data_IF_360405110168
#
_entry.id   IF_360405110168
#
_cell.length_a   1.000
_cell.length_b   1.000
_cell.length_c   1.000
_cell.angle_alpha   90.00
_cell.angle_beta   90.00
_cell.angle_gamma   90.00
#
_symmetry.space_group_name_H-M   'P 1'
#
loop_
_entity.id
_entity.type
_entity.pdbx_description
1 polymer ?
#
# COMPACT_ATOMS: atom_id res chain seq x y z
N UNK A 1 -9.75 -42.82 -7.43
CA UNK A 1 -11.27 -42.35 -6.07
C UNK A 1 -11.61 -41.22 -6.08
N UNK A 2 -12.41 -40.59 -6.42
CA UNK A 2 -12.91 -39.05 -6.00
C UNK A 2 -13.32 -39.12 -5.09
N UNK A 3 -12.83 -38.56 -3.59
CA UNK A 3 -12.47 -38.03 -2.54
C UNK A 3 -14.07 -37.33 -2.12
N UNK A 4 -15.44 -38.27 -2.27
CA UNK A 4 -16.48 -37.30 -2.08
C UNK A 4 -16.20 -36.57 -0.85
N UNK A 5 -15.49 -35.78 -0.57
CA UNK A 5 -15.34 -34.86 0.97
C UNK A 5 -16.79 -34.38 0.86
N UNK A 6 -17.91 -35.05 1.83
CA UNK A 6 -19.37 -34.97 2.22
C UNK A 6 -19.97 -34.73 3.62
N UNK A 7 -19.01 -35.62 4.15
CA UNK A 7 -19.15 -34.84 5.88
C UNK A 7 -18.00 -34.57 6.69
N UNK A 8 -18.15 -33.87 7.87
CA UNK A 8 -17.29 -33.12 8.89
C UNK A 8 -16.23 -34.43 9.05
N UNK A 9 -16.79 -35.23 9.44
CA UNK A 9 -15.31 -36.46 9.52
C UNK A 9 -14.25 -36.57 8.51
N UNK A 10 -14.72 -36.70 7.07
CA UNK A 10 -14.05 -36.81 6.32
C UNK A 10 -13.37 -35.37 5.52
N UNK A 11 -13.85 -34.22 5.94
CA UNK A 11 -13.18 -33.36 6.32
C UNK A 11 -11.95 -32.68 6.95
N UNK A 12 -12.37 -33.46 8.62
CA UNK A 12 -10.83 -33.40 9.25
C UNK A 12 -9.87 -34.41 8.76
N UNK A 13 -10.04 -35.82 8.50
CA UNK A 13 -9.38 -36.40 7.78
C UNK A 13 -8.73 -36.22 6.80
N UNK A 14 -9.48 -35.47 5.41
CA UNK A 14 -8.30 -34.79 4.25
C UNK A 14 -7.85 -33.87 4.93
N UNK A 15 -7.84 -33.01 5.77
CA UNK A 15 -7.36 -31.77 6.11
C UNK A 15 -6.04 -32.23 6.89
N UNK A 16 -6.14 -33.19 7.56
CA UNK A 16 -5.17 -34.13 8.66
C UNK A 16 -4.06 -34.57 7.72
N UNK A 17 -4.83 -35.29 6.37
CA UNK A 17 -4.10 -36.50 5.50
C UNK A 17 -3.07 -34.80 4.82
N UNK A 18 -3.50 -33.90 4.62
CA UNK A 18 -2.98 -33.34 3.81
C UNK A 18 -1.62 -32.64 4.43
N UNK A 19 -1.99 -32.29 5.90
CA UNK A 19 -0.87 -32.15 6.35
C UNK A 19 0.31 -32.83 6.81
N UNK A 20 -0.31 -34.41 6.10
CA UNK A 20 0.71 -35.12 6.79
C UNK A 20 0.49 -36.06 8.10
N UNK A 21 -0.37 -35.16 9.03
CA UNK A 21 0.08 -35.80 10.10
C UNK A 21 -0.83 -36.88 10.48
N UNK A 22 -0.40 -37.98 11.99
CA UNK A 22 -0.79 -39.05 12.03
C UNK A 22 -2.69 -38.57 13.14
N UNK A 23 -3.32 -39.53 13.46
CA UNK A 23 -4.63 -39.19 14.18
C UNK A 23 -3.82 -39.34 15.79
N UNK A 24 -2.88 -39.67 16.63
CA UNK A 24 -2.50 -39.18 17.46
C UNK A 24 -1.72 -38.32 17.39
N UNK A 25 -1.40 -37.72 16.69
CA UNK A 25 -0.14 -35.88 16.49
C UNK A 25 -1.54 -35.01 16.29
N UNK A 26 -2.32 -35.07 16.04
CA UNK A 26 -3.24 -34.29 15.71
C UNK A 26 -4.26 -34.26 17.16
N UNK A 27 -4.27 -35.17 17.72
CA UNK A 27 -4.57 -35.54 19.49
C UNK A 27 -3.75 -34.71 20.39
N UNK A 28 -2.66 -34.79 20.11
CA UNK A 28 -1.59 -33.88 20.63
C UNK A 28 -1.84 -32.84 20.26
N UNK A 29 -1.59 -32.27 19.11
CA UNK A 29 -1.90 -30.74 18.98
C UNK A 29 -2.91 -29.68 19.49
N UNK A 30 -4.39 -30.79 19.49
CA UNK A 30 -5.07 -30.12 19.92
C UNK A 30 -5.59 -29.97 21.41
N UNK A 31 -4.61 -31.01 22.28
CA UNK A 31 -4.87 -31.13 23.47
C UNK A 31 -5.46 -31.81 24.52
N UNK A 32 -5.90 -32.87 23.55
CA UNK A 32 -7.27 -34.71 23.60
C UNK A 32 -6.40 -35.63 23.54
N UNK A 33 -6.36 -36.53 24.95
CA UNK A 33 -5.77 -37.23 25.17
C UNK A 33 -5.61 -38.56 24.95
N UNK A 34 -6.73 -38.68 24.16
CA UNK A 34 -6.75 -40.07 22.94
C UNK A 34 -7.14 -39.94 21.40
N UNK A 35 -6.21 -40.12 20.99
CA UNK A 35 -6.67 -40.70 19.61
C UNK A 35 -7.61 -41.33 19.13
N UNK A 36 -8.35 -41.95 19.67
CA UNK A 36 -9.70 -42.50 19.65
C UNK A 36 -10.74 -41.89 19.07
N UNK A 37 -10.71 -40.12 20.03
CA UNK A 37 -11.59 -39.27 19.72
C UNK A 37 -11.70 -38.32 18.09
N UNK A 38 -10.36 -38.42 17.77
CA UNK A 38 -9.97 -38.17 15.98
C UNK A 38 -10.40 -39.23 15.23
N UNK A 39 -10.00 -40.48 15.90
CA UNK A 39 -11.06 -41.46 15.00
C UNK A 39 -12.93 -41.69 14.62
N UNK A 40 -13.28 -41.35 16.53
CA UNK A 40 -14.80 -41.17 16.07
C UNK A 40 -15.14 -39.84 14.89
N UNK A 41 -14.23 -38.75 15.39
CA UNK A 41 -14.44 -37.32 14.56
C UNK A 41 -14.53 -37.80 12.96
N UNK A 42 -13.62 -38.67 12.85
CA UNK A 42 -13.45 -38.56 11.48
C UNK A 42 -14.11 -39.76 10.79
N UNK A 43 -15.22 -40.65 11.25
CA UNK A 43 -16.04 -41.86 11.03
C UNK A 43 -17.35 -40.77 11.29
N UNK A 44 -17.52 -39.43 11.74
CA UNK A 44 -18.72 -38.81 12.28
C UNK A 44 -19.91 -39.89 13.41
N UNK A 45 -19.17 -40.74 14.41
CA UNK A 45 -19.66 -41.28 15.55
C UNK A 45 -20.05 -39.94 16.58
N UNK A 46 -19.08 -38.83 16.65
CA UNK A 46 -19.13 -38.06 17.22
C UNK A 46 -18.99 -36.74 16.66
N UNK A 47 -19.35 -35.66 17.45
CA UNK A 47 -18.69 -34.44 16.81
C UNK A 47 -17.58 -33.39 18.01
N UNK A 48 -17.03 -32.80 17.09
CA UNK A 48 -16.30 -31.91 17.49
C UNK A 48 -17.14 -30.44 18.62
N UNK A 49 -17.21 -29.97 19.51
CA UNK A 49 -17.70 -28.75 20.00
C UNK A 49 -16.83 -27.65 19.31
N UNK A 50 -17.15 -26.05 19.54
CA UNK A 50 -17.41 -25.02 18.65
C UNK A 50 -15.49 -24.87 19.15
N UNK A 51 -15.32 -25.40 20.51
CA UNK A 51 -13.95 -24.85 20.81
C UNK A 51 -12.97 -25.92 20.03
N UNK A 52 -13.12 -27.26 19.80
CA UNK A 52 -12.57 -28.18 19.42
C UNK A 52 -12.42 -27.69 18.00
N UNK A 53 -13.58 -27.20 17.13
CA UNK A 53 -13.46 -26.87 16.09
C UNK A 53 -12.41 -25.45 15.51
N UNK A 54 -12.46 -24.92 16.49
CA UNK A 54 -11.65 -23.81 16.16
C UNK A 54 -10.03 -24.09 15.94
N UNK A 55 -9.42 -25.13 17.21
CA UNK A 55 -8.32 -25.77 17.17
C UNK A 55 -8.10 -26.77 16.51
N UNK A 56 -8.97 -27.12 15.97
CA UNK A 56 -8.81 -28.03 14.45
C UNK A 56 -8.36 -27.35 13.19
N UNK A 57 -9.20 -25.96 13.12
CA UNK A 57 -9.02 -25.13 12.36
C UNK A 57 -7.58 -24.40 12.25
N UNK A 58 -6.95 -24.16 13.10
CA UNK A 58 -5.87 -23.24 13.75
C UNK A 58 -4.64 -25.12 13.18
N UNK A 59 -4.97 -25.93 14.24
CA UNK A 59 -3.67 -27.07 13.82
C UNK A 59 -3.76 -27.74 12.24
N UNK A 60 -5.00 -27.32 11.81
CA UNK A 60 -5.06 -28.24 10.31
C UNK A 60 -4.55 -27.06 9.06
N UNK A 61 -4.44 -25.40 9.05
CA UNK A 61 -4.38 -24.87 8.60
C UNK A 61 -5.64 -24.86 8.06
N UNK A 62 -7.14 -24.35 8.44
CA UNK A 62 -8.25 -24.39 7.32
C UNK A 62 -9.48 -24.00 8.04
N UNK A 63 -10.21 -22.85 6.94
CA UNK A 63 -11.29 -22.09 7.06
C UNK A 63 -12.10 -23.19 8.20
N UNK A 64 -12.88 -22.38 9.22
CA UNK A 64 -14.29 -23.04 9.84
C UNK A 64 -15.24 -23.51 8.77
N UNK A 65 -15.34 -22.38 7.77
CA UNK A 65 -16.12 -22.95 6.32
C UNK A 65 -16.11 -23.54 5.73
N UNK A 66 -14.53 -24.35 5.36
CA UNK A 66 -14.45 -25.18 4.49
C UNK A 66 -14.75 -26.56 6.40
N UNK A 67 -14.31 -26.26 6.79
CA UNK A 67 -14.21 -27.55 8.20
C UNK A 67 -15.90 -28.10 8.09
N UNK A 68 -16.66 -26.78 8.44
CA UNK A 68 -18.27 -26.97 8.27
C UNK A 68 -19.49 -27.50 7.24
N UNK A 69 -18.49 -26.97 5.85
CA UNK A 69 -18.79 -26.35 4.82
C UNK A 69 -20.32 -25.23 5.11
N UNK A 70 -19.70 -24.42 5.42
CA UNK A 70 -20.54 -23.40 5.51
C UNK A 70 -20.31 -22.05 5.52
N UNK A 71 -20.79 -21.49 4.23
CA UNK A 71 -20.33 -20.25 4.06
C UNK A 71 -20.89 -18.80 3.81
N UNK A 72 -21.81 -18.89 5.36
CA UNK A 72 -22.99 -17.89 5.53
C UNK A 72 -23.93 -17.19 4.15
N UNK A 73 -24.66 -16.74 4.15
CA UNK A 73 -25.11 -15.86 3.46
C UNK A 73 -24.52 -15.19 2.06
N UNK A 74 -23.38 -14.78 2.24
CA UNK A 74 -22.44 -13.84 1.54
C UNK A 74 -21.55 -15.03 0.48
N UNK A 75 -22.20 -16.08 0.45
CA UNK A 75 -21.46 -17.28 -0.95
C UNK A 75 -21.03 -16.16 -2.09
N UNK A 76 -20.04 -16.75 -2.42
CA UNK A 76 -19.46 -16.68 -3.41
C UNK A 76 -19.93 -17.63 -4.83
N UNK A 77 -21.56 -17.61 -4.84
CA UNK A 77 -22.33 -18.69 -5.40
C UNK A 77 -21.88 -18.60 -6.60
N UNK A 78 -20.83 -19.62 -7.32
CA UNK A 78 -20.78 -19.76 -8.43
C UNK A 78 -21.66 -19.86 -8.91
N UNK A 79 -21.84 -19.14 -9.95
CA UNK A 79 -23.36 -19.12 -11.22
C UNK A 79 -23.29 -20.46 -12.20
N UNK A 80 -24.08 -20.52 -12.39
CA UNK A 80 -24.60 -22.09 -13.10
C UNK A 80 -23.56 -22.44 -14.03
N UNK A 81 -22.77 -21.40 -14.58
CA UNK A 81 -21.71 -21.47 -15.87
C UNK A 81 -20.54 -22.14 -15.00
N UNK A 82 -20.18 -20.81 -14.08
CA UNK A 82 -19.04 -21.53 -12.90
C UNK A 82 -19.05 -22.89 -12.55
N UNK A 83 -20.13 -23.50 -12.17
CA UNK A 83 -20.17 -24.83 -11.74
C UNK A 83 -20.03 -25.68 -12.78
N UNK A 84 -20.72 -25.52 -13.98
CA UNK A 84 -20.43 -26.29 -15.23
C UNK A 84 -18.99 -26.31 -15.51
N UNK A 85 -18.83 -25.46 -15.51
CA UNK A 85 -16.73 -25.35 -15.78
C UNK A 85 -16.10 -26.00 -14.60
N UNK A 86 -16.15 -26.35 -13.43
CA UNK A 86 -16.17 -27.14 -12.55
C UNK A 86 -15.83 -28.32 -13.06
N UNK A 87 -17.15 -28.44 -12.78
CA UNK A 87 -17.55 -30.06 -13.18
C UNK A 87 -16.74 -30.82 -14.77
N UNK A 88 -17.01 -30.01 -15.53
CA UNK A 88 -16.30 -30.26 -16.70
C UNK A 88 -14.54 -30.75 -16.63
N UNK A 89 -14.11 -29.49 -15.75
CA UNK A 89 -12.80 -30.10 -15.48
C UNK A 89 -12.60 -31.09 -14.52
N UNK A 90 -12.99 -31.33 -13.56
CA UNK A 90 -12.95 -32.80 -12.93
C UNK A 90 -13.71 -33.75 -13.51
N UNK A 91 -13.93 -33.88 -14.44
CA UNK A 91 -14.35 -35.42 -15.59
C UNK A 91 -12.82 -35.36 -16.57
N UNK A 92 -11.73 -34.57 -16.58
CA UNK A 92 -10.87 -34.43 -17.18
C UNK A 92 -9.69 -35.96 -16.45
N UNK A 93 -8.97 -36.45 -17.62
CA UNK A 93 -8.24 -37.34 -16.89
C UNK A 93 -6.60 -36.18 -16.70
N UNK A 94 -5.42 -36.72 -16.22
CA UNK A 94 -4.50 -36.11 -15.62
C UNK A 94 -3.81 -35.21 -17.03
N UNK A 95 -3.90 -35.66 -18.40
CA UNK A 95 -3.33 -34.86 -19.83
C UNK A 95 -4.33 -33.74 -19.99
N UNK A 96 -5.86 -34.16 -19.81
CA UNK A 96 -6.69 -33.12 -19.98
C UNK A 96 -6.52 -31.68 -18.97
N UNK A 97 -6.53 -32.36 -17.52
CA UNK A 97 -6.22 -30.82 -16.65
C UNK A 97 -5.10 -30.20 -17.02
N UNK A 98 -4.17 -31.08 -16.82
CA UNK A 98 -2.62 -30.33 -17.46
C UNK A 98 -2.35 -28.86 -18.42
N UNK A 99 -3.56 -29.42 -19.63
CA UNK A 99 -3.73 -28.44 -21.08
C UNK A 99 -4.50 -27.44 -19.97
N UNK A 100 -5.57 -27.80 -19.55
CA UNK A 100 -6.53 -26.25 -19.13
C UNK A 100 -5.69 -25.59 -17.91
N UNK A 101 -4.63 -26.15 -17.11
CA UNK A 101 -4.31 -25.64 -16.15
C UNK A 101 -3.36 -24.31 -16.95
N UNK A 102 -2.37 -24.84 -18.22
CA UNK A 102 -1.70 -24.18 -18.87
C UNK A 102 -2.03 -23.39 -19.75
N UNK A 103 -2.94 -23.15 -20.41
CA UNK A 103 -4.39 -22.21 -21.16
C UNK A 103 -4.47 -21.14 -19.49
N UNK A 104 -5.03 -21.29 -18.50
CA UNK A 104 -5.12 -20.91 -17.60
C UNK A 104 -4.36 -19.97 -16.85
N UNK A 105 -2.97 -20.68 -16.62
CA UNK A 105 -1.80 -20.02 -16.39
C UNK A 105 -1.28 -18.96 -17.34
N UNK A 106 -1.30 -19.67 -18.63
CA UNK A 106 -1.26 -17.97 -19.31
C UNK A 106 -2.21 -17.03 -19.42
N UNK A 107 -3.53 -17.11 -19.22
CA UNK A 107 -4.15 -15.72 -19.10
C UNK A 107 -3.89 -15.11 -17.52
N UNK A 108 -4.02 -15.98 -16.61
CA UNK A 108 -3.75 -15.18 -15.56
C UNK A 108 -2.86 -14.45 -15.55
N UNK A 109 -1.53 -15.17 -15.89
CA UNK A 109 -0.10 -14.55 -16.06
C UNK A 109 -0.37 -12.84 -17.20
N UNK A 110 -1.12 -13.27 -18.28
CA UNK A 110 -1.37 -12.43 -19.14
C UNK A 110 -1.97 -11.32 -18.35
N UNK A 111 -3.37 -11.44 -17.63
CA UNK A 111 -3.87 -10.17 -17.29
C UNK A 111 -3.37 -9.25 -15.36
N UNK A 112 -2.62 -10.26 -14.96
CA UNK A 112 -1.63 -10.01 -13.82
C UNK A 112 -0.55 -8.73 -14.67
N UNK A 113 0.45 -9.25 -15.89
CA UNK A 113 1.25 -8.05 -16.69
C UNK A 113 0.72 -7.32 -17.07
N UNK A 114 -0.74 -7.40 -17.36
CA UNK A 114 -1.44 -5.71 -18.04
C UNK A 114 -1.88 -5.07 -16.68
N UNK A 115 -2.18 -5.50 -15.37
CA UNK A 115 -2.40 -4.70 -13.85
C UNK A 115 -1.24 -4.43 -13.68
N UNK A 116 0.03 -5.35 -13.90
CA UNK A 116 1.18 -4.27 -13.36
C UNK A 116 1.62 -3.40 -14.20
N UNK A 117 1.42 -3.63 -15.28
CA UNK A 117 1.99 -2.10 -16.67
C UNK A 117 0.81 -1.35 -16.57
N UNK A 118 -0.10 -1.43 -15.97
CA UNK A 118 -1.26 0.13 -15.30
C UNK A 118 -0.55 0.00 -14.02
N UNK A 119 -0.33 -0.19 -13.23
CA UNK A 119 0.35 -0.33 -11.92
C UNK A 119 1.74 0.70 -11.62
N UNK A 120 2.78 -0.01 -12.67
CA UNK A 120 3.75 0.81 -13.18
C UNK A 120 3.85 1.92 -14.71
N UNK A 121 2.76 2.05 -14.67
CA UNK A 121 2.48 3.75 -15.43
C UNK A 121 3.31 4.68 -14.73
N UNK A 122 4.22 5.05 -14.99
CA UNK A 122 4.74 6.84 -14.06
C UNK A 122 3.68 7.17 -14.20
N UNK A 123 3.34 7.64 -13.07
CA UNK A 123 1.94 8.69 -13.12
C UNK A 123 2.89 9.94 -13.81
N UNK A 124 2.24 10.47 -14.88
CA UNK A 124 2.18 11.32 -16.11
C UNK A 124 2.86 12.40 -15.86
N UNK A 125 4.31 12.27 -15.77
CA UNK A 125 4.93 13.37 -15.18
C UNK A 125 4.39 14.99 -15.36
N UNK A 126 4.75 16.11 -15.10
CA UNK A 126 4.23 17.45 -15.38
C UNK A 126 5.01 18.38 -14.68
N UNK A 127 5.53 19.28 -15.61
CA UNK A 127 6.61 20.49 -15.37
C UNK A 127 5.42 20.71 -14.37
N UNK A 128 5.37 21.38 -13.35
CA UNK A 128 5.26 22.41 -12.10
C UNK A 128 6.06 23.20 -11.93
N UNK A 129 5.19 24.83 -11.74
CA UNK A 129 5.62 26.22 -11.08
C UNK A 129 6.01 25.62 -9.83
N UNK A 130 7.56 25.77 -9.55
CA UNK A 130 8.26 25.07 -7.63
C UNK A 130 8.67 26.73 -7.06
N UNK A 131 7.84 26.93 -5.75
CA UNK A 131 7.85 27.73 -4.97
C UNK A 131 8.82 27.72 -3.72
N UNK A 132 9.94 27.68 -3.65
CA UNK A 132 10.76 27.07 -2.82
C UNK A 132 10.56 27.66 -1.50
N UNK A 133 11.09 26.70 -0.10
CA UNK A 133 10.42 27.20 1.25
C UNK A 133 10.12 28.35 1.27
N UNK A 134 9.23 28.39 2.20
CA UNK A 134 8.35 29.74 2.55
C UNK A 134 8.79 29.79 3.53
N UNK A 135 10.47 30.42 3.89
CA UNK A 135 10.69 30.56 5.20
C UNK A 135 11.65 32.09 5.26
N UNK A 136 10.65 33.29 6.15
CA UNK A 136 11.09 34.14 5.89
C UNK A 136 12.59 34.68 6.29
N UNK A 137 13.38 35.57 6.48
CA UNK A 137 14.28 35.61 6.59
C UNK A 137 14.80 37.38 6.03
N UNK A 138 13.83 38.50 6.67
CA UNK A 138 14.07 40.11 5.97
C UNK A 138 13.31 40.29 4.80
N UNK A 139 12.84 41.20 5.20
CA UNK A 139 11.69 42.01 4.53
C UNK A 139 10.86 41.15 3.39
N UNK A 140 9.27 41.56 3.59
CA UNK A 140 8.27 41.13 3.01
C UNK A 140 8.05 40.81 1.51
N UNK A 141 7.59 39.52 1.03
CA UNK A 141 7.96 39.89 -0.41
C UNK A 141 6.20 39.11 -1.10
N UNK A 142 5.81 39.80 -2.43
CA UNK A 142 4.39 39.59 -2.40
C UNK A 142 4.55 38.53 -3.24
N UNK A 143 3.70 37.31 -3.63
CA UNK A 143 3.56 36.23 -4.23
C UNK A 143 4.09 36.30 -5.24
N UNK A 144 3.50 37.27 -6.10
CA UNK A 144 3.74 37.55 -7.27
C UNK A 144 5.62 37.65 -7.64
N UNK A 145 6.48 38.08 -6.44
CA UNK A 145 8.19 38.31 -6.82
C UNK A 145 8.44 36.92 -6.18
N UNK A 146 8.18 35.85 -5.89
CA UNK A 146 8.94 34.60 -5.48
C UNK A 146 9.45 34.12 -6.49
N UNK A 147 10.99 34.01 -6.53
CA UNK A 147 11.47 33.44 -7.58
C UNK A 147 10.98 31.78 -8.00
N UNK A 148 10.27 31.82 -8.75
CA UNK A 148 10.08 29.95 -9.30
C UNK A 148 11.02 29.89 -10.41
N UNK A 149 11.35 28.40 -9.75
CA UNK A 149 11.71 26.92 -10.13
C UNK A 149 10.68 26.78 -10.82
N UNK A 150 11.29 25.26 -12.12
CA UNK A 150 10.26 24.57 -12.47
C UNK A 150 10.69 22.57 -11.80
N UNK A 151 9.88 22.48 -11.52
CA UNK A 151 10.10 20.68 -10.71
C UNK A 151 9.49 19.86 -11.60
N UNK A 152 9.80 19.00 -11.63
CA UNK A 152 8.92 17.88 -12.95
C UNK A 152 8.35 16.94 -11.62
N UNK A 153 6.91 16.37 -11.20
CA UNK A 153 6.42 15.93 -10.32
C UNK A 153 5.16 14.76 -10.64
N UNK A 154 5.25 13.62 -10.35
CA UNK A 154 3.53 13.09 -10.73
C UNK A 154 2.62 14.27 -11.10
N UNK A 155 1.58 14.12 -12.07
CA UNK A 155 0.38 14.40 -12.29
C UNK A 155 -0.23 15.15 -11.34
N UNK A 156 -0.99 15.44 -10.30
CA UNK A 156 -2.32 16.07 -9.50
C UNK A 156 -3.04 16.40 -10.34
N UNK A 157 -4.22 16.03 -10.26
CA UNK A 157 -5.45 16.85 -10.65
C UNK A 157 -5.76 18.02 -9.99
N UNK A 158 -6.28 18.93 -10.87
CA UNK A 158 -6.41 19.83 -9.84
C UNK A 158 -5.28 21.40 -9.56
N UNK A 159 -4.12 20.57 -9.52
CA UNK A 159 -2.84 21.19 -9.03
C UNK A 159 -2.48 22.46 -10.00
N UNK A 160 -2.03 23.58 -9.81
CA UNK A 160 -1.39 24.44 -10.36
C UNK A 160 -0.09 24.77 -9.85
N UNK A 161 0.39 24.48 -8.84
CA UNK A 161 2.20 24.62 -8.38
C UNK A 161 1.86 23.42 -7.48
N UNK A 162 3.40 23.46 -6.99
CA UNK A 162 4.07 22.98 -6.38
C UNK A 162 5.01 24.12 -4.76
N UNK A 163 4.73 24.25 -3.35
CA UNK A 163 4.95 24.82 -2.46
C UNK A 163 6.11 23.44 -1.30
N UNK A 164 7.32 24.36 -1.37
CA UNK A 164 7.92 23.86 0.09
C UNK A 164 7.58 24.36 1.42
N UNK A 165 6.99 23.46 2.01
CA UNK A 165 6.91 23.23 3.84
C UNK A 165 8.03 24.14 4.70
N UNK A 166 8.14 25.12 4.97
CA UNK A 166 9.12 25.06 6.22
C UNK A 166 8.35 25.54 7.65
N UNK A 167 8.97 25.86 8.28
CA UNK A 167 8.91 24.86 9.97
C UNK A 167 8.26 23.87 10.37
N UNK A 168 7.67 24.14 11.23
CA UNK A 168 7.00 22.71 12.39
C UNK A 168 5.65 22.63 12.58
N UNK A 169 4.74 24.36 12.07
CA UNK A 169 3.76 24.20 12.56
C UNK A 169 2.16 23.51 12.00
N UNK A 170 2.48 22.39 11.10
CA UNK A 170 1.89 21.97 10.70
C UNK A 170 2.04 19.96 11.04
N UNK A 171 3.23 20.07 11.70
CA UNK A 171 3.11 18.66 12.19
C UNK A 171 2.16 17.93 13.73
N UNK A 172 1.78 16.53 13.23
CA UNK A 172 2.41 15.60 12.17
C UNK A 172 2.08 15.96 11.09
N UNK A 173 0.93 16.50 10.43
CA UNK A 173 0.30 16.43 9.36
C UNK A 173 1.27 16.88 7.70
N UNK A 174 2.14 18.08 8.41
CA UNK A 174 3.59 18.12 7.28
C UNK A 174 4.71 18.90 7.78
N UNK A 175 5.72 18.04 7.46
CA UNK A 175 7.22 18.35 8.38
C UNK A 175 7.34 19.59 7.65
N UNK A 176 8.90 20.09 7.83
CA UNK A 176 9.70 20.72 6.87
C UNK A 176 10.55 20.48 6.20
N UNK A 177 10.43 20.66 4.92
CA UNK A 177 10.98 20.02 3.71
C UNK A 177 9.94 19.18 2.57
N UNK A 178 8.71 18.75 3.32
CA UNK A 178 7.72 18.21 2.83
C UNK A 178 7.27 19.70 1.34
N UNK A 179 7.00 18.71 0.23
CA UNK A 179 6.68 19.47 -0.97
C UNK A 179 5.25 19.03 -1.07
N UNK A 180 4.90 19.88 -1.61
CA UNK A 180 2.31 19.96 -1.29
C UNK A 180 1.98 20.31 -2.94
N UNK A 181 1.25 19.37 -3.25
CA UNK A 181 0.08 20.23 -4.58
C UNK A 181 -0.50 21.10 -4.21
N UNK A 182 -0.46 22.59 -4.76
CA UNK A 182 -1.57 23.27 -4.69
C UNK A 182 -2.57 23.84 -5.71
N UNK A 183 -3.45 23.93 -5.59
CA UNK A 183 -4.86 24.45 -6.51
C UNK A 183 -5.16 25.75 -6.10
N UNK A 184 -4.47 26.77 -7.04
CA UNK A 184 -5.12 28.07 -6.82
C UNK A 184 -6.22 28.64 -6.70
N UNK A 185 -6.77 28.78 -5.46
CA UNK A 185 -8.05 29.37 -5.68
C UNK A 185 -8.59 30.77 -4.13
N UNK A 186 -9.01 31.47 -3.77
CA UNK A 186 -9.16 32.40 -3.15
C UNK A 186 -10.36 31.68 -2.14
N UNK A 187 -11.20 30.69 -1.87
CA UNK A 187 -11.99 30.48 -1.19
C UNK A 187 -11.44 28.72 -1.64
N UNK A 188 -11.89 28.19 -0.12
CA UNK A 188 -11.42 27.28 0.60
C UNK A 188 -12.82 26.48 2.11
N UNK A 189 -12.59 25.44 1.50
CA UNK A 189 -14.24 24.97 3.14
C UNK A 189 -13.20 25.39 4.37
N UNK A 190 -14.28 25.41 5.47
CA UNK A 190 -13.61 25.35 6.74
C UNK A 190 -13.47 23.60 7.38
N UNK A 191 -12.08 23.59 7.88
CA UNK A 191 -11.43 22.18 8.03
C UNK A 191 -10.65 22.01 6.55
N UNK A 192 -10.57 22.69 5.25
CA UNK A 192 -9.23 22.70 4.27
C UNK A 192 -8.20 22.81 4.46
N UNK A 193 -7.19 22.31 4.42
CA UNK A 193 -5.93 22.83 4.77
C UNK A 193 -5.46 23.93 3.49
N UNK A 194 -4.71 25.45 3.76
CA UNK A 194 -4.61 26.30 2.24
C UNK A 194 -3.06 26.56 2.83
N UNK A 195 -2.98 27.23 1.97
CA UNK A 195 -1.69 28.01 1.44
C UNK A 195 -2.68 29.73 1.78
N UNK A 196 -2.22 30.53 2.77
CA UNK A 196 -2.36 32.21 3.56
C UNK A 196 -1.18 33.21 3.43
N UNK A 197 -1.62 34.48 2.79
CA UNK A 197 -0.75 35.34 3.30
C UNK A 197 -1.48 36.48 4.27
N UNK A 198 -0.38 36.30 5.04
CA UNK A 198 -1.04 37.06 6.22
C UNK A 198 0.80 37.95 6.82
N UNK A 199 0.25 39.31 6.89
CA UNK A 199 1.29 40.20 7.16
C UNK A 199 2.58 39.78 6.42
N UNK A 200 2.83 39.65 5.29
CA UNK A 200 3.56 39.53 3.61
C UNK A 200 4.49 37.93 4.24
N UNK A 201 3.64 37.63 5.03
CA UNK A 201 4.57 35.64 5.44
C UNK A 201 3.41 35.06 4.62
N UNK A 202 3.48 34.06 4.17
CA UNK A 202 2.82 33.15 3.64
C UNK A 202 2.71 31.64 4.67
N UNK A 203 1.75 31.14 4.98
CA UNK A 203 1.60 30.05 5.81
C UNK A 203 0.45 28.99 5.36
N UNK A 204 1.16 27.69 5.63
CA UNK A 204 0.04 26.38 5.62
C UNK A 204 -0.41 26.35 7.06
N UNK A 205 -2.01 25.98 6.63
CA UNK A 205 -2.74 26.08 7.79
C UNK A 205 -4.11 25.36 7.73
N UNK A 206 -4.78 24.42 8.50
CA UNK A 206 -6.44 24.59 8.55
C UNK A 206 -7.24 25.51 8.58
N UNK A 207 -8.16 26.04 7.77
CA UNK A 207 -9.05 26.98 7.38
C UNK A 207 -9.89 26.50 9.02
N UNK A 208 -10.05 27.35 10.10
CA UNK A 208 -11.09 27.46 11.09
C UNK A 208 -12.44 28.28 10.98
N UNK A 209 -13.11 27.85 11.95
CA UNK A 209 -14.72 29.47 11.71
C UNK A 209 -14.07 30.61 12.55
N UNK A 210 -13.21 30.45 12.90
CA UNK A 210 -12.64 31.44 13.88
C UNK A 210 -10.76 32.30 13.26
N UNK A 211 -9.82 31.61 12.42
CA UNK A 211 -9.42 31.90 11.95
C UNK A 211 -7.96 30.19 11.57
N UNK A 212 -7.17 30.89 11.27
CA UNK A 212 -5.86 29.77 10.53
C UNK A 212 -5.47 28.58 12.09
N UNK A 213 -5.57 27.50 11.74
CA UNK A 213 -5.25 26.45 12.77
C UNK A 213 -4.49 25.73 12.08
N UNK A 214 -3.46 25.62 13.33
CA UNK A 214 -2.12 24.87 13.23
C UNK A 214 -2.22 23.46 14.02
N UNK A 215 -1.91 22.69 13.43
CA UNK A 215 -2.09 21.32 13.55
C UNK A 215 -0.93 21.28 15.25
N UNK A 216 0.63 21.46 14.79
CA UNK A 216 1.12 21.80 16.27
C UNK A 216 0.54 22.66 17.22
N UNK A 217 0.30 21.98 17.98
CA UNK A 217 -0.21 22.61 19.50
C UNK A 217 0.51 23.77 20.43
N UNK A 218 1.71 23.39 19.84
CA UNK A 218 2.58 24.68 20.19
C UNK A 218 2.70 26.16 19.51
N UNK A 219 1.95 26.25 18.71
CA UNK A 219 1.27 27.06 17.86
C UNK A 219 0.18 27.78 18.01
N UNK A 220 -0.49 28.87 18.46
CA UNK A 220 -1.73 29.54 18.89
C UNK A 220 -2.53 29.64 17.28
N UNK A 221 -4.00 29.71 17.38
CA UNK A 221 -4.67 30.46 16.62
C UNK A 221 -4.38 31.35 15.80
N UNK A 222 -4.52 31.58 14.66
CA UNK A 222 -4.30 33.40 14.28
C UNK A 222 -5.26 33.51 13.56
N UNK A 223 -5.93 34.77 14.71
CA UNK A 223 -7.06 34.82 14.45
C UNK A 223 -7.42 35.18 12.78
N UNK A 224 -8.70 35.09 12.16
CA UNK A 224 -9.36 35.56 11.33
C UNK A 224 -9.19 36.94 11.14
N UNK A 225 -8.61 37.86 10.48
CA UNK A 225 -9.32 39.29 9.83
C UNK A 225 -9.16 39.26 8.32
N UNK A 226 -9.45 40.31 7.67
CA UNK A 226 -9.43 40.69 6.42
C UNK A 226 -8.21 40.84 5.79
N UNK A 227 -7.08 41.22 6.16
CA UNK A 227 -5.63 41.11 5.78
C UNK A 227 -5.68 39.62 5.62
N UNK A 228 -6.14 38.48 6.16
CA UNK A 228 -5.40 37.26 5.49
C UNK A 228 -5.94 37.40 4.14
N UNK A 229 -5.15 36.17 3.27
CA UNK A 229 -5.54 36.31 1.82
C UNK A 229 -5.22 34.99 1.80
N UNK A 230 -6.16 34.24 1.38
CA UNK A 230 -5.95 32.60 0.74
C UNK A 230 -5.29 32.69 -0.76
N UNK A 231 -4.67 31.52 -0.77
CA UNK A 231 -3.41 31.70 -2.16
C UNK A 231 -4.35 30.74 -3.19
N UNK A 232 -4.52 29.49 -1.88
CA UNK A 232 -4.51 28.20 -2.70
C UNK A 232 -4.81 27.12 -1.72
N UNK A 233 -5.65 25.43 -2.02
CA UNK A 233 -6.00 24.74 -1.11
C UNK A 233 -4.89 23.58 -1.79
N UNK A 234 -4.32 22.77 -0.11
CA UNK A 234 -3.89 22.22 -0.45
C UNK A 234 -4.12 20.46 -0.94
N UNK A 235 -3.76 20.38 -1.93
CA UNK A 235 -4.27 18.38 -2.31
C UNK A 235 -3.92 17.40 -2.02
N UNK A 236 -2.42 17.70 -1.64
CA UNK A 236 -1.30 16.55 -0.76
C UNK A 236 -0.34 16.57 -0.85
N UNK A 237 0.54 16.13 -0.07
CA UNK A 237 2.02 15.73 -0.14
C UNK A 237 2.45 15.20 -1.80
N UNK A 238 3.31 15.75 -2.32
CA UNK A 238 4.48 15.52 -3.53
C UNK A 238 5.02 14.19 -2.65
N UNK A 239 4.46 12.67 -3.14
CA UNK A 239 5.16 11.86 -3.06
C UNK A 239 6.62 11.59 -3.84
N UNK A 240 7.72 11.70 -3.10
CA UNK A 240 8.89 11.19 -4.12
C UNK A 240 8.08 9.81 -3.91
N UNK A 241 8.52 8.77 -4.77
CA UNK A 241 8.16 7.35 -4.56
C UNK A 241 9.34 7.30 -3.49
N UNK A 242 8.59 6.56 -2.36
CA UNK A 242 9.27 5.21 -1.80
C UNK A 242 9.69 4.49 -2.79
N UNK A 243 10.84 3.75 -2.97
CA UNK A 243 11.00 2.59 -3.70
C UNK A 243 10.58 1.24 -3.02
N UNK A 244 9.18 1.28 -2.79
CA UNK A 244 8.55 0.02 -1.64
C UNK A 244 8.99 -1.21 -2.79
N UNK A 245 10.27 -1.74 -2.20
CA UNK A 245 10.09 -3.20 -2.79
C UNK A 245 11.33 -3.50 -3.62
N UNK A 246 12.51 -2.85 -3.40
CA UNK A 246 13.40 -3.75 -4.46
C UNK A 246 14.73 -4.48 -2.98
N UNK A 247 14.07 -5.43 -2.61
CA UNK A 247 15.72 -5.68 -2.12
C UNK A 247 16.97 -6.34 -2.97
N UNK A 248 17.29 -4.59 -3.04
CA UNK A 248 18.76 -5.05 -3.64
C UNK A 248 19.30 -3.72 -3.61
N UNK A 249 19.30 -2.83 -2.31
CA UNK A 249 19.97 -2.21 -1.80
C UNK A 249 21.69 -2.15 -1.74
N UNK A 250 22.19 -3.39 -2.16
CA UNK A 250 23.25 -3.50 -2.35
C UNK A 250 24.91 -3.91 -3.61
N UNK A 251 23.58 -3.13 -4.60
CA UNK A 251 24.77 -3.01 -5.36
C UNK A 251 24.83 -1.61 -6.62
N UNK A 252 23.75 -0.82 -5.71
CA UNK A 252 24.10 0.52 -6.32
C UNK A 252 25.07 1.60 -5.95
N UNK A 253 25.03 1.50 -4.52
CA UNK A 253 26.42 1.95 -3.43
C UNK A 253 27.72 1.55 -3.77
N UNK A 254 27.76 0.36 -4.57
CA UNK A 254 28.95 -0.02 -4.78
C UNK A 254 29.71 0.33 -5.97
N UNK A 255 29.00 0.41 -6.79
CA UNK A 255 29.15 0.56 -8.59
C UNK A 255 29.62 2.51 -8.16
N UNK A 256 28.96 3.27 -7.80
CA UNK A 256 28.87 4.74 -7.80
C UNK A 256 30.25 5.09 -7.06
N UNK A 257 31.10 4.28 -6.00
CA UNK A 257 31.85 4.24 -5.09
C UNK A 257 33.10 4.05 -6.13
N UNK A 258 33.40 2.82 -7.05
CA UNK A 258 34.51 2.43 -7.79
C UNK A 258 34.39 3.50 -8.67
N UNK A 259 33.28 3.79 -9.74
CA UNK A 259 33.50 5.50 -10.53
C UNK A 259 34.33 6.12 -10.06
N UNK A 260 33.79 6.46 -8.95
CA UNK A 260 34.30 7.77 -8.14
C UNK A 260 35.61 7.80 -8.08
N UNK A 261 36.51 6.74 -7.56
CA UNK A 261 37.83 6.28 -7.43
C UNK A 261 38.69 6.25 -8.55
N UNK A 262 37.81 5.69 -9.67
CA UNK A 262 38.42 5.64 -10.93
C UNK A 262 38.90 7.05 -11.75
N UNK A 263 37.75 8.02 -11.65
CA UNK A 263 37.83 9.06 -12.21
C UNK A 263 38.91 10.07 -11.20
N UNK A 264 39.18 10.11 -9.98
CA UNK A 264 40.11 10.84 -9.08
C UNK A 264 41.41 10.37 -9.34
N UNK A 265 41.66 8.78 -10.00
CA UNK A 265 42.92 7.95 -10.27
C UNK A 265 43.23 8.72 -11.57
N UNK A 266 42.72 9.25 -12.54
CA UNK A 266 42.74 9.43 -13.81
C UNK A 266 43.28 10.94 -14.13
N UNK A 267 42.76 11.68 -13.15
CA UNK A 267 42.91 13.29 -13.07
C UNK A 267 43.91 13.79 -12.19
N UNK A 268 44.44 12.72 -11.52
CA UNK A 268 45.94 12.48 -10.99
C UNK A 268 46.85 12.24 -11.96
N UNK A 269 46.60 11.73 -12.63
CA UNK A 269 47.75 11.40 -14.30
C UNK A 269 47.51 12.59 -15.37
N UNK A 270 47.03 13.28 -15.30
CA UNK A 270 46.48 14.29 -16.41
C UNK A 270 47.42 15.70 -15.84
N UNK A 271 47.80 15.76 -14.66
CA UNK A 271 48.32 16.80 -13.75
C UNK A 271 49.37 16.66 -13.50
N UNK A 272 50.03 15.93 -13.96
CA UNK A 272 52.01 15.48 -13.75
C UNK A 272 52.86 15.18 -14.65
N UNK A 273 51.78 15.95 -15.78
CA UNK A 273 52.48 16.01 -17.43
C UNK A 273 52.84 17.73 -18.13
N UNK A 274 52.91 18.73 -16.98
CA UNK A 274 53.25 19.60 -17.60
C UNK A 274 54.34 20.78 -16.58
N UNK A 275 55.41 20.14 -16.68
CA UNK A 275 56.73 20.64 -15.57
C UNK A 275 57.82 20.83 -16.36
#
# INVERSE_FOLDING_TARGET
>A
MIIKVSTLGERIRFAREQKGILQNELAKLIGIKSSAVISNWEKDINKPDAEKIVRLCDVLDVSVSFLLDYYGKTSFEFNSLEKKHIEKYRALDTFGRETVDIALDRETSRVQQISNALASRPAALRIYTFMHKIACAGNGFYFEDIPTDTLEAPYMEGADFIIGVSGDSMEPTYSDGDLVYVQQCQIINIGDIGIFSYNNECFIKEAGENGLISHNKRYPLIPGDETIRCIGLVLGKVFEEAPDNIDNTFELHSVHREFEKALQAENKKSTGKTG
#
